data_IF_650805952634
#
_entry.id   IF_650805952634
#
_cell.length_a   1.000
_cell.length_b   1.000
_cell.length_c   1.000
_cell.angle_alpha   90.00
_cell.angle_beta   90.00
_cell.angle_gamma   90.00
#
_symmetry.space_group_name_H-M   'P 1'
#
loop_
_entity.id
_entity.type
_entity.pdbx_description
1 polymer ?
#
# COMPACT_ATOMS: atom_id res chain seq x y z
N UNK A 1 -12.99 37.79 37.48
CA UNK A 1 -13.52 38.36 36.98
C UNK A 1 -13.07 37.73 35.67
N UNK A 2 -13.98 36.87 34.71
CA UNK A 2 -13.48 36.17 33.53
C UNK A 2 -13.41 37.11 32.51
N UNK A 3 -12.37 37.32 31.70
CA UNK A 3 -12.00 37.83 30.40
C UNK A 3 -11.92 37.06 29.62
N UNK A 4 -12.49 36.84 28.76
CA UNK A 4 -12.70 35.89 27.65
C UNK A 4 -11.38 35.96 26.66
N UNK A 5 -10.65 34.98 26.67
CA UNK A 5 -9.33 34.92 25.73
C UNK A 5 -9.65 34.19 24.48
N UNK A 6 -11.04 33.80 23.77
CA UNK A 6 -11.36 32.93 23.48
C UNK A 6 -10.66 32.80 21.87
N UNK A 7 -10.38 33.21 21.36
CA UNK A 7 -10.27 33.54 19.75
C UNK A 7 -8.90 33.18 19.62
N UNK A 8 -8.37 31.83 19.54
CA UNK A 8 -7.14 31.62 18.73
C UNK A 8 -7.61 31.36 17.33
N UNK A 9 -7.72 32.58 16.33
CA UNK A 9 -8.00 32.10 15.08
C UNK A 9 -7.62 31.06 14.73
N UNK A 10 -8.40 30.37 13.75
CA UNK A 10 -7.94 29.37 13.34
C UNK A 10 -6.90 29.70 11.88
N UNK A 11 -6.21 31.13 11.80
CA UNK A 11 -5.20 30.95 11.03
C UNK A 11 -3.86 31.10 11.49
N UNK A 12 -4.07 31.30 13.01
CA UNK A 12 -3.30 30.94 13.74
C UNK A 12 -2.14 29.62 13.85
N UNK A 13 -3.67 28.86 13.83
CA UNK A 13 -3.25 27.27 14.31
C UNK A 13 -2.66 26.95 12.81
N UNK A 14 -3.47 27.57 11.74
CA UNK A 14 -2.58 26.98 10.23
C UNK A 14 -1.44 27.51 9.70
N UNK A 15 -0.96 28.95 10.32
CA UNK A 15 0.17 29.76 10.14
C UNK A 15 1.64 28.52 11.49
N UNK A 16 1.08 28.21 12.34
CA UNK A 16 2.11 27.58 13.39
C UNK A 16 2.19 26.27 12.74
N UNK A 17 1.54 25.49 12.05
CA UNK A 17 1.34 24.45 10.82
C UNK A 17 2.30 24.40 9.64
N UNK A 18 2.97 25.61 9.15
CA UNK A 18 3.76 25.62 8.05
C UNK A 18 5.30 24.50 8.64
N UNK A 19 5.50 23.89 7.39
CA UNK A 19 6.52 23.30 7.16
C UNK A 19 7.70 23.71 8.11
N UNK A 20 8.36 22.85 9.03
CA UNK A 20 9.76 23.34 9.35
C UNK A 20 10.87 22.19 9.25
N UNK A 21 11.98 22.43 8.89
CA UNK A 21 12.88 21.80 9.02
C UNK A 21 13.14 20.00 9.33
N UNK A 22 12.17 20.24 11.07
CA UNK A 22 12.25 19.13 11.86
C UNK A 22 11.17 17.69 11.24
N UNK A 23 10.08 18.60 9.96
CA UNK A 23 8.98 17.96 9.31
C UNK A 23 9.25 17.62 8.58
N UNK A 24 10.04 17.84 7.54
CA UNK A 24 11.07 17.48 6.69
C UNK A 24 11.81 16.67 7.16
N UNK A 25 12.95 16.18 8.09
CA UNK A 25 13.30 15.16 8.68
C UNK A 25 12.71 14.09 9.40
N UNK A 26 11.32 14.34 9.81
CA UNK A 26 10.38 13.39 10.23
C UNK A 26 9.67 12.79 8.76
N UNK A 27 9.58 13.35 8.13
CA UNK A 27 8.83 12.86 6.99
C UNK A 27 10.07 11.89 5.95
N UNK A 28 10.95 12.55 6.05
CA UNK A 28 12.05 11.49 5.23
C UNK A 28 12.25 10.26 5.89
N UNK A 29 12.93 10.67 7.32
CA UNK A 29 12.97 9.14 8.26
C UNK A 29 12.08 8.38 7.85
N UNK A 30 10.57 8.69 8.40
CA UNK A 30 9.37 8.07 8.25
C UNK A 30 9.14 7.67 6.52
N UNK A 31 9.05 7.64 5.05
CA UNK A 31 9.50 7.71 4.25
C UNK A 31 10.56 6.56 3.48
N UNK A 32 11.58 6.81 3.87
CA UNK A 32 12.80 6.11 3.56
C UNK A 32 12.38 4.27 4.48
N UNK A 33 12.28 4.52 6.15
CA UNK A 33 11.87 3.48 6.37
C UNK A 33 10.56 2.81 5.85
N UNK A 34 9.74 3.20 5.47
CA UNK A 34 8.30 2.72 4.68
C UNK A 34 8.85 2.13 3.61
N UNK A 35 9.26 2.87 2.66
CA UNK A 35 10.09 2.61 1.25
C UNK A 35 11.07 1.48 1.27
N UNK A 36 11.90 1.04 2.33
CA UNK A 36 12.89 0.59 2.97
C UNK A 36 12.58 -1.43 3.40
N UNK A 37 11.77 -1.11 4.18
CA UNK A 37 10.92 -2.24 4.46
C UNK A 37 9.84 -2.61 3.49
N UNK A 38 9.19 -1.76 3.05
CA UNK A 38 7.94 -2.50 1.60
C UNK A 38 8.88 -2.83 0.72
N UNK A 39 10.11 -2.47 0.02
CA UNK A 39 11.41 -3.17 -0.77
C UNK A 39 11.76 -4.42 -0.39
N UNK A 40 11.70 -4.45 0.59
CA UNK A 40 12.40 -5.59 1.23
C UNK A 40 11.36 -6.80 1.14
N UNK A 41 9.92 -6.17 1.77
CA UNK A 41 9.10 -7.36 1.08
C UNK A 41 8.79 -7.89 0.22
N UNK A 42 8.85 -6.85 -0.95
CA UNK A 42 8.69 -7.17 -1.82
C UNK A 42 9.32 -7.67 -2.44
N UNK A 43 10.72 -7.91 -2.50
CA UNK A 43 11.90 -8.35 -2.57
C UNK A 43 11.95 -9.83 -2.62
N UNK A 44 11.10 -10.68 -1.09
CA UNK A 44 11.13 -11.25 -0.66
C UNK A 44 9.53 -12.53 -1.52
N UNK A 45 8.79 -11.58 -1.77
CA UNK A 45 7.27 -11.80 -2.30
C UNK A 45 7.30 -12.45 -3.87
N UNK A 46 8.57 -11.43 -4.79
CA UNK A 46 9.09 -11.52 -5.65
C UNK A 46 9.45 -12.79 -6.06
N UNK A 47 10.68 -13.20 -4.97
CA UNK A 47 11.40 -14.29 -5.25
C UNK A 47 10.66 -15.79 -4.80
N UNK A 48 9.94 -15.58 -3.97
CA UNK A 48 8.87 -16.78 -3.65
C UNK A 48 7.94 -17.08 -5.16
N UNK A 49 7.01 -16.04 -5.45
CA UNK A 49 6.04 -16.45 -6.56
C UNK A 49 7.06 -16.82 -7.81
N UNK A 50 8.31 -16.06 -7.55
CA UNK A 50 8.98 -16.76 -8.99
C UNK A 50 9.10 -18.32 -8.81
N UNK A 51 9.99 -18.47 -7.65
CA UNK A 51 10.27 -19.66 -6.99
C UNK A 51 8.96 -20.99 -7.04
N UNK A 52 7.56 -20.82 -7.10
CA UNK A 52 6.21 -21.76 -7.31
C UNK A 52 5.71 -21.73 -8.38
N UNK A 53 6.41 -20.59 -9.45
CA UNK A 53 5.82 -20.95 -10.89
C UNK A 53 6.57 -20.94 -11.83
N UNK A 54 8.12 -21.20 -11.62
CA UNK A 54 9.40 -21.50 -12.48
C UNK A 54 9.09 -22.79 -13.19
N UNK A 55 8.51 -23.95 -12.34
CA UNK A 55 8.01 -25.14 -13.24
C UNK A 55 7.13 -24.99 -14.19
N UNK A 56 6.07 -24.63 -13.91
CA UNK A 56 4.97 -24.37 -14.91
C UNK A 56 4.92 -23.20 -15.66
N UNK A 57 5.73 -22.59 -15.41
CA UNK A 57 6.50 -21.46 -16.51
C UNK A 57 7.09 -21.89 -17.55
N UNK A 58 8.44 -22.58 -17.45
CA UNK A 58 8.90 -23.94 -18.14
C UNK A 58 8.32 -24.69 -19.27
N UNK A 59 7.61 -25.27 -17.95
CA UNK A 59 6.59 -26.48 -19.17
C UNK A 59 5.21 -25.77 -20.17
N UNK A 60 4.93 -24.66 -20.16
CA UNK A 60 4.30 -23.79 -20.84
C UNK A 60 5.39 -22.75 -21.97
N UNK A 61 6.82 -22.84 -21.94
CA UNK A 61 7.20 -22.21 -22.79
C UNK A 61 6.97 -20.49 -22.97
N UNK A 62 7.02 -20.15 -21.65
CA UNK A 62 6.48 -18.80 -21.60
C UNK A 62 7.26 -18.13 -21.81
N UNK A 63 7.68 -16.89 -22.48
CA UNK A 63 8.84 -16.21 -22.68
C UNK A 63 9.29 -15.03 -21.69
N UNK A 64 10.50 -15.67 -21.38
CA UNK A 64 11.27 -14.82 -19.90
C UNK A 64 11.05 -13.19 -19.95
N UNK A 65 11.22 -12.84 -20.93
CA UNK A 65 10.92 -11.01 -21.17
C UNK A 65 9.18 -10.63 -21.00
N UNK A 66 8.55 -11.51 -21.37
CA UNK A 66 6.94 -11.21 -20.70
C UNK A 66 7.06 -11.05 -19.63
N UNK A 67 7.38 -12.34 -18.64
CA UNK A 67 7.48 -12.29 -17.05
C UNK A 67 8.40 -11.48 -16.49
N UNK A 68 8.94 -10.85 -17.11
CA UNK A 68 10.10 -9.89 -16.32
C UNK A 68 9.23 -8.45 -16.78
N UNK A 69 9.20 -7.96 -17.93
CA UNK A 69 8.34 -7.12 -18.18
C UNK A 69 6.74 -6.82 -18.18
N UNK A 70 6.15 -7.74 -18.50
CA UNK A 70 4.38 -7.73 -18.22
C UNK A 70 4.17 -8.43 -16.93
N UNK A 71 4.51 -9.62 -16.43
CA UNK A 71 4.05 -9.72 -15.18
C UNK A 71 4.02 -9.06 -13.96
N UNK A 72 5.59 -8.79 -13.45
CA UNK A 72 6.22 -8.48 -12.56
C UNK A 72 5.64 -7.00 -12.43
N UNK A 73 5.62 -6.39 -13.41
CA UNK A 73 5.48 -4.80 -13.35
C UNK A 73 3.83 -4.67 -12.50
N UNK A 74 3.07 -5.67 -13.02
CA UNK A 74 1.97 -5.03 -12.37
C UNK A 74 1.68 -6.33 -11.36
N UNK A 75 1.99 -7.29 -10.68
CA UNK A 75 2.22 -8.22 -9.81
C UNK A 75 3.11 -6.94 -8.14
N UNK A 76 3.80 -6.25 -8.46
CA UNK A 76 4.28 -5.04 -7.72
C UNK A 76 3.70 -4.05 -7.03
N UNK A 77 2.73 -3.44 -7.39
CA UNK A 77 1.75 -2.09 -6.97
C UNK A 77 0.87 -2.91 -6.47
N UNK A 78 0.19 -4.30 -6.74
CA UNK A 78 -1.30 -4.95 -6.08
C UNK A 78 -0.61 -5.48 -4.59
N UNK A 79 1.04 -6.40 -4.97
CA UNK A 79 1.38 -6.44 -3.17
C UNK A 79 2.10 -5.92 -2.38
N UNK A 80 2.69 -4.06 -3.44
CA UNK A 80 3.01 -3.07 -2.54
C UNK A 80 1.58 -1.99 -1.58
N UNK A 81 0.43 -2.66 -2.57
CA UNK A 81 -0.91 -1.96 -1.82
C UNK A 81 -1.42 -2.76 -0.87
N UNK A 82 -1.42 -4.21 -1.16
CA UNK A 82 -1.50 -4.79 0.23
C UNK A 82 -0.90 -5.16 1.40
N UNK A 83 0.19 -4.53 1.31
CA UNK A 83 1.41 -4.71 2.63
C UNK A 83 1.34 -3.20 2.98
N UNK A 84 1.06 -2.41 2.08
CA UNK A 84 1.18 -1.17 2.52
C UNK A 84 0.98 -0.73 3.90
N UNK A 85 -0.27 -1.07 4.56
CA UNK A 85 -0.83 -0.72 6.27
C UNK A 85 0.06 -1.60 7.46
N UNK A 86 0.09 -2.73 6.29
CA UNK A 86 1.07 -3.20 7.37
C UNK A 86 2.70 -1.97 7.90
N UNK A 87 3.50 -2.05 6.85
CA UNK A 87 4.46 -1.39 6.77
C UNK A 87 4.33 -0.21 6.96
N UNK A 88 2.95 0.65 6.90
CA UNK A 88 3.27 1.96 7.29
C UNK A 88 3.38 1.83 9.04
N UNK A 89 2.65 1.06 9.52
CA UNK A 89 2.69 0.48 11.29
C UNK A 89 4.42 0.35 11.60
N UNK A 90 4.57 -0.68 10.85
CA UNK A 90 6.11 -0.97 11.20
C UNK A 90 6.52 0.13 11.04
N UNK A 91 6.80 0.97 10.22
CA UNK A 91 7.57 2.05 9.97
C UNK A 91 7.80 3.09 11.00
N UNK A 92 6.17 3.38 10.97
CA UNK A 92 6.17 4.60 12.18
C UNK A 92 6.75 4.13 13.94
N UNK A 93 6.57 2.99 13.90
CA UNK A 93 7.38 2.23 15.09
C UNK A 93 8.74 2.48 15.09
N UNK A 94 9.40 1.97 14.14
CA UNK A 94 10.46 1.44 14.45
C UNK A 94 11.55 2.76 14.33
N UNK A 95 11.26 3.94 12.58
CA UNK A 95 11.39 5.22 13.12
C UNK A 95 11.68 5.96 14.54
N UNK A 96 10.15 6.04 14.82
CA UNK A 96 9.97 6.83 16.19
C UNK A 96 10.73 6.00 17.24
N UNK A 97 11.22 4.66 17.41
CA UNK A 97 11.70 4.24 18.86
C UNK A 97 13.61 4.68 18.08
N UNK A 98 13.52 4.81 16.96
CA UNK A 98 14.91 4.81 16.58
C UNK A 98 15.30 6.29 17.03
N UNK A 99 14.67 7.09 17.02
CA UNK A 99 14.68 8.36 17.24
C UNK A 99 14.62 8.83 18.70
N UNK A 100 13.53 7.57 19.74
CA UNK A 100 13.94 8.01 20.71
C UNK A 100 15.08 6.94 21.29
N UNK A 101 15.46 6.08 21.04
CA UNK A 101 16.50 5.78 21.52
C UNK A 101 17.93 6.83 21.51
N UNK A 102 17.99 7.52 20.05
CA UNK A 102 18.95 8.60 19.93
C UNK A 102 18.44 10.16 21.16
N UNK A 103 17.58 9.86 21.54
CA UNK A 103 16.78 11.01 22.51
C UNK A 103 16.79 12.36 21.52
N UNK A 104 16.44 12.14 20.54
CA UNK A 104 15.87 13.11 19.84
C UNK A 104 14.69 13.71 20.12
N UNK A 105 13.81 12.74 20.82
CA UNK A 105 12.30 13.39 20.59
C UNK A 105 12.26 14.04 21.74
N UNK A 106 13.18 13.55 23.03
CA UNK A 106 13.49 14.29 24.55
C UNK A 106 14.29 15.80 24.22
N UNK A 107 15.04 15.76 23.19
CA UNK A 107 15.28 17.02 23.06
C UNK A 107 14.74 18.17 22.02
N UNK A 108 13.49 17.16 21.42
CA UNK A 108 12.86 18.55 20.61
C UNK A 108 11.65 19.12 21.44
N UNK A 109 11.31 17.68 22.34
CA UNK A 109 10.20 18.79 23.49
C UNK A 109 10.65 19.76 24.26
N UNK A 110 12.03 19.35 24.63
CA UNK A 110 12.87 20.29 25.70
C UNK A 110 13.19 22.11 24.89
N UNK A 111 12.79 21.61 23.68
CA UNK A 111 13.24 22.69 23.10
C UNK A 111 11.91 24.00 23.14
N UNK A 112 10.46 23.30 23.68
CA UNK A 112 9.33 24.25 23.68
C UNK A 112 8.62 23.63 22.92
N UNK A 113 9.23 22.72 21.70
CA UNK A 113 7.90 22.53 20.93
C UNK A 113 7.00 21.55 22.05
N UNK A 114 5.74 21.91 21.20
CA UNK A 114 4.49 21.32 21.71
C UNK A 114 4.44 19.66 20.84
N UNK A 115 3.81 18.47 21.97
CA UNK A 115 3.69 17.10 21.46
C UNK A 115 3.09 17.52 19.58
N UNK A 116 1.44 17.73 20.13
CA UNK A 116 0.97 17.74 19.16
C UNK A 116 0.91 18.26 17.64
N UNK A 117 2.22 19.45 18.11
CA UNK A 117 2.90 19.63 16.67
C UNK A 117 4.24 18.83 16.03
N UNK A 118 4.66 17.51 16.64
CA UNK A 118 5.52 16.67 16.39
C UNK A 118 4.71 15.94 15.60
N UNK A 119 3.74 15.31 16.05
CA UNK A 119 2.76 14.45 15.42
C UNK A 119 1.80 14.68 13.92
N UNK A 120 2.25 16.30 13.92
CA UNK A 120 1.65 16.91 12.24
C UNK A 120 2.61 16.47 11.32
N UNK A 121 3.42 16.06 11.24
CA UNK A 121 4.72 15.15 9.97
C UNK A 121 4.33 13.93 9.84
N UNK A 122 3.55 13.34 10.87
CA UNK A 122 3.37 11.77 10.98
C UNK A 122 2.30 11.60 9.82
N UNK A 123 0.98 12.65 10.92
CA UNK A 123 -0.30 12.58 10.24
C UNK A 123 -0.43 12.84 8.53
N UNK A 124 0.92 14.17 8.33
CA UNK A 124 0.93 14.30 6.96
C UNK A 124 1.17 13.24 5.85
N UNK A 125 2.61 12.54 6.35
CA UNK A 125 3.00 11.84 5.66
C UNK A 125 2.31 10.34 5.54
N UNK A 126 1.40 10.07 6.74
CA UNK A 126 -0.33 9.11 6.49
C UNK A 126 -1.01 9.46 5.60
N UNK A 127 -1.44 10.43 5.41
CA UNK A 127 -1.91 11.11 4.65
C UNK A 127 -1.47 10.64 3.00
N UNK A 128 -0.55 11.46 2.72
CA UNK A 128 -0.08 11.17 1.55
C UNK A 128 -0.14 9.96 1.32
N UNK A 129 0.53 9.08 2.01
CA UNK A 129 0.65 7.88 1.52
C UNK A 129 -0.35 6.88 1.62
N UNK A 130 -1.79 7.31 1.93
CA UNK A 130 -3.51 6.89 1.97
C UNK A 130 -4.00 7.31 1.03
N UNK A 131 -3.77 8.73 0.17
CA UNK A 131 -3.90 9.38 -1.33
C UNK A 131 -3.27 8.50 -2.21
N UNK A 132 -1.92 8.40 -2.18
CA UNK A 132 -1.21 6.99 -2.96
C UNK A 132 -2.07 6.08 -3.00
N UNK A 133 -2.34 5.21 -2.07
CA UNK A 133 -2.87 3.91 -1.65
C UNK A 133 -4.59 4.03 -2.60
N UNK A 134 -5.13 5.23 -2.12
CA UNK A 134 -6.55 5.11 -2.70
C UNK A 134 -6.55 5.16 -4.01
N UNK A 135 -5.55 5.88 -4.74
CA UNK A 135 -5.65 6.32 -6.36
C UNK A 135 -5.13 4.57 -6.66
N UNK A 136 -4.17 4.43 -6.20
CA UNK A 136 -3.75 2.51 -6.84
C UNK A 136 -4.60 2.00 -6.86
N UNK A 137 -5.16 1.66 -5.73
CA UNK A 137 -6.69 1.29 -5.86
C UNK A 137 -7.91 1.20 -6.38
N UNK A 138 -8.00 2.66 -6.99
CA UNK A 138 -9.62 2.88 -7.34
C UNK A 138 -8.80 2.79 -8.90
N UNK A 139 -7.70 2.65 -9.57
CA UNK A 139 -7.22 3.31 -10.85
C UNK A 139 -6.49 2.34 -11.59
N UNK A 140 -5.44 1.73 -10.81
CA UNK A 140 -4.38 1.56 -11.71
C UNK A 140 -4.28 0.17 -11.19
N UNK A 141 -4.74 -0.53 -9.87
CA UNK A 141 -5.18 -1.92 -9.59
C UNK A 141 -5.61 -2.66 -10.41
N UNK A 142 -6.85 -2.41 -10.88
CA UNK A 142 -8.21 -3.11 -11.45
C UNK A 142 -7.54 -3.69 -13.08
N UNK A 143 -7.01 -2.57 -13.59
CA UNK A 143 -6.25 -2.64 -15.14
C UNK A 143 -4.72 -3.81 -14.67
N UNK A 144 -4.40 -3.70 -13.96
CA UNK A 144 -2.48 -4.37 -13.74
C UNK A 144 -3.28 -5.89 -13.40
N UNK A 145 -4.50 -5.91 -12.42
CA UNK A 145 -4.93 -7.02 -11.94
C UNK A 145 -5.54 -8.12 -13.36
N UNK A 146 -6.10 -7.18 -14.03
CA UNK A 146 -6.86 -7.97 -15.09
C UNK A 146 -5.82 -8.34 -16.52
N UNK A 147 -4.49 -7.53 -16.46
CA UNK A 147 -3.35 -8.36 -17.66
C UNK A 147 -3.01 -9.55 -16.36
N UNK A 148 -2.23 -9.29 -15.06
CA UNK A 148 -1.79 -10.04 -14.38
C UNK A 148 -2.86 -11.41 -14.57
N UNK A 149 -4.25 -11.53 -14.28
CA UNK A 149 -5.20 -12.00 -14.27
C UNK A 149 -4.87 -13.49 -15.88
N UNK A 150 -4.91 -12.83 -16.97
CA UNK A 150 -4.51 -12.80 -18.16
C UNK A 150 -3.50 -13.71 -18.18
N UNK A 151 -2.31 -13.22 -17.98
CA UNK A 151 -1.24 -13.94 -18.00
C UNK A 151 -0.99 -15.38 -17.65
N UNK A 152 -1.85 -15.39 -16.19
CA UNK A 152 -1.45 -16.06 -14.97
C UNK A 152 -2.38 -17.23 -15.85
N UNK A 153 -3.48 -17.09 -16.66
CA UNK A 153 -4.82 -18.20 -16.96
C UNK A 153 -4.01 -18.61 -18.66
N UNK A 154 -2.98 -18.06 -18.97
CA UNK A 154 -2.45 -18.48 -20.35
C UNK A 154 -1.17 -19.23 -19.87
N UNK A 155 -0.41 -18.93 -19.37
CA UNK A 155 1.15 -19.45 -18.34
C UNK A 155 1.23 -20.30 -17.27
N UNK A 156 -0.12 -20.28 -16.25
CA UNK A 156 0.34 -21.03 -15.04
C UNK A 156 -0.91 -21.81 -14.87
N UNK A 157 -2.06 -21.49 -14.88
CA UNK A 157 -3.23 -22.11 -14.45
C UNK A 157 -3.69 -22.80 -15.39
N UNK A 158 -3.79 -24.18 -15.15
CA UNK A 158 -4.37 -25.65 -16.41
C UNK A 158 -4.75 -25.40 -17.21
N UNK A 159 -5.44 -25.76 -18.24
CA UNK A 159 -7.04 -25.74 -18.81
C UNK A 159 -7.73 -26.83 -18.22
N UNK A 160 -7.29 -27.61 -17.43
CA UNK A 160 -8.46 -28.82 -16.66
C UNK A 160 -9.01 -27.56 -15.68
N UNK A 161 -8.86 -26.48 -15.19
CA UNK A 161 -9.18 -25.92 -14.09
C UNK A 161 -10.73 -25.15 -14.78
N UNK A 162 -10.75 -24.89 -16.29
CA UNK A 162 -12.29 -25.14 -16.87
C UNK A 162 -12.62 -25.92 -16.51
N UNK A 163 -12.86 -26.41 -15.45
CA UNK A 163 -14.35 -27.58 -15.16
C UNK A 163 -15.70 -26.54 -16.11
N UNK A 164 -16.10 -27.13 -16.86
CA UNK A 164 -17.55 -26.41 -17.34
C UNK A 164 -18.22 -26.47 -16.42
N UNK A 165 -18.62 -25.00 -15.46
CA UNK A 165 -19.31 -24.62 -14.96
C UNK A 165 -20.47 -24.56 -15.48
N UNK A 166 -21.08 -25.76 -14.80
CA UNK A 166 -22.92 -26.78 -15.35
C UNK A 166 -23.01 -26.48 -14.12
N UNK A 167 -24.13 -25.72 -14.74
CA UNK A 167 -25.55 -25.51 -13.73
C UNK A 167 -25.16 -24.49 -12.52
N UNK A 168 -24.80 -22.92 -12.88
CA UNK A 168 -24.78 -22.09 -12.41
C UNK A 168 -26.44 -21.72 -12.22
N UNK A 169 -26.78 -21.11 -10.90
CA UNK A 169 -27.60 -20.58 -10.60
C UNK A 169 -27.11 -19.23 -10.40
N UNK A 170 -28.21 -17.97 -10.76
CA UNK A 170 -27.94 -17.23 -10.36
C UNK A 170 -28.98 -16.34 -10.15
N UNK A 171 -29.12 -15.69 -8.91
CA UNK A 171 -30.64 -14.91 -8.65
C UNK A 171 -30.25 -13.33 -9.01
N UNK A 172 -31.15 -12.91 -10.05
CA UNK A 172 -31.42 -11.85 -10.93
C UNK A 172 -31.64 -11.00 -10.37
N UNK A 173 -33.00 -11.22 -9.91
CA UNK A 173 -33.84 -10.15 -9.38
C UNK A 173 -34.66 -11.18 -8.00
N UNK A 174 -35.38 -10.47 -7.04
CA UNK A 174 -36.15 -11.04 -5.95
C UNK A 174 -36.97 -12.23 -6.83
N UNK A 175 -37.30 -13.61 -6.30
CA UNK A 175 -37.75 -14.49 -6.82
C UNK A 175 -37.70 -14.90 -8.17
N UNK A 176 -36.18 -14.19 -8.85
CA UNK A 176 -36.01 -14.77 -10.48
C UNK A 176 -34.49 -15.27 -10.56
N UNK A 177 -34.61 -16.80 -10.50
CA UNK A 177 -33.56 -17.46 -11.19
C UNK A 177 -33.33 -17.94 -12.24
N UNK A 178 -31.96 -17.31 -12.66
CA UNK A 178 -31.37 -17.81 -13.60
C UNK A 178 -30.24 -18.92 -13.86
N UNK A 179 -30.74 -19.88 -14.87
CA UNK A 179 -30.08 -21.38 -14.59
C UNK A 179 -28.97 -21.46 -16.14
N UNK A 180 -27.91 -21.64 -16.35
CA UNK A 180 -27.10 -21.57 -17.45
C UNK A 180 -26.20 -23.33 -17.61
N UNK A 181 -26.45 -23.89 -18.19
CA UNK A 181 -26.63 -25.31 -18.28
C UNK A 181 -24.81 -25.86 -18.88
N UNK A 182 -24.11 -24.81 -19.74
CA UNK A 182 -22.72 -24.73 -20.25
C UNK A 182 -22.43 -23.79 -20.83
N UNK A 183 -21.00 -23.43 -20.99
CA UNK A 183 -20.39 -22.62 -21.98
C UNK A 183 -19.17 -22.92 -22.19
#
# INVERSE_FOLDING_TARGET
MEGRDGKKTFSSVIRSLKPKIIDYYIIRKFLGTFFFCLLLIITIAVVFDFTEKIDNFMEKAAPWQAIVFDYYPNFIPYFATLFAPLFVFISVIFFTSRMAANTEIIAILNSGMSFRRMMWPYFLTALLIGLIIFYLTNFIIPESNLKRLDFEDKYYRSRARRSSVDNIHRQAFKNVYVYIESF
#
